data_IF_118148602801
#
_entry.id   IF_118148602801
#
_cell.length_a   1.000
_cell.length_b   1.000
_cell.length_c   1.000
_cell.angle_alpha   90.00
_cell.angle_beta   90.00
_cell.angle_gamma   90.00
#
_symmetry.space_group_name_H-M   'P 1'
#
loop_
_entity.id
_entity.type
_entity.pdbx_description
1 polymer ?
#
# COMPACT_ATOMS: atom_id res chain seq x y z
N UNK A 1 15.42 8.88 -28.72
CA UNK A 1 15.37 7.84 -27.86
C UNK A 1 15.51 8.14 -26.56
N UNK A 2 14.75 9.02 -25.89
CA UNK A 2 15.44 8.74 -24.32
C UNK A 2 15.00 7.36 -23.68
N UNK A 3 16.22 6.79 -23.23
CA UNK A 3 16.02 5.24 -22.33
C UNK A 3 15.79 6.06 -21.28
N UNK A 4 14.58 6.41 -20.78
CA UNK A 4 14.02 6.50 -19.08
C UNK A 4 14.51 5.55 -18.45
N UNK A 5 15.67 5.66 -17.80
CA UNK A 5 16.54 4.18 -17.11
C UNK A 5 15.39 4.29 -16.02
N UNK A 6 14.33 3.39 -15.75
CA UNK A 6 13.50 2.80 -14.62
C UNK A 6 14.51 2.91 -13.35
N UNK A 7 14.33 3.72 -12.25
CA UNK A 7 15.38 3.33 -11.01
C UNK A 7 14.71 2.78 -10.06
N UNK A 8 13.35 1.99 -10.44
CA UNK A 8 12.47 1.67 -9.62
C UNK A 8 12.95 0.22 -9.53
N UNK A 9 13.16 -0.38 -8.50
CA UNK A 9 13.43 -2.12 -8.13
C UNK A 9 12.37 -2.57 -8.16
N UNK A 10 11.28 -2.12 -7.84
CA UNK A 10 9.86 -2.64 -8.16
C UNK A 10 8.86 -2.32 -8.88
N UNK A 11 7.62 -3.01 -9.40
CA UNK A 11 6.50 -2.63 -9.64
C UNK A 11 5.94 -1.27 -8.40
N UNK A 12 5.00 -0.66 -8.58
CA UNK A 12 3.71 -0.07 -7.90
C UNK A 12 2.88 -0.55 -8.27
N UNK A 13 2.19 -0.86 -7.32
CA UNK A 13 0.38 -1.31 -7.52
C UNK A 13 -0.35 0.45 -7.32
N UNK A 14 -1.42 0.51 -8.51
CA UNK A 14 -1.65 1.56 -8.48
C UNK A 14 -3.38 1.23 -7.67
N UNK A 15 -4.23 1.95 -7.00
CA UNK A 15 -5.52 1.76 -6.41
C UNK A 15 -6.35 3.12 -6.08
N UNK A 16 -7.16 3.42 -5.47
CA UNK A 16 -7.75 4.52 -5.44
C UNK A 16 -8.85 4.36 -3.62
N UNK A 17 -8.50 3.46 -3.09
CA UNK A 17 -8.69 3.26 -1.80
C UNK A 17 -8.27 4.14 -0.52
N UNK A 18 -8.84 4.59 0.31
CA UNK A 18 -8.82 5.32 1.51
C UNK A 18 -7.58 5.01 1.99
N UNK A 19 -6.63 5.79 2.18
CA UNK A 19 -5.69 5.59 3.85
C UNK A 19 -5.80 7.19 4.61
N UNK A 20 -5.93 6.50 5.67
CA UNK A 20 -5.85 6.91 7.47
C UNK A 20 -4.34 7.34 7.85
N UNK A 21 -3.85 8.58 8.21
CA UNK A 21 -2.71 8.80 8.66
C UNK A 21 -2.81 9.81 9.93
N UNK A 22 -1.97 9.50 10.55
CA UNK A 22 -1.64 10.71 11.82
C UNK A 22 0.06 10.78 12.05
N UNK A 23 0.18 11.77 12.61
CA UNK A 23 1.48 11.64 13.56
C UNK A 23 1.53 10.80 14.56
N UNK A 24 0.26 10.20 15.37
CA UNK A 24 0.26 9.76 16.47
C UNK A 24 -1.55 9.12 16.52
N UNK A 25 -1.56 7.86 16.50
CA UNK A 25 -2.64 7.44 16.36
C UNK A 25 -3.84 7.45 17.65
N UNK A 26 -3.26 8.39 18.66
CA UNK A 26 -3.97 8.87 20.09
C UNK A 26 -4.76 10.17 19.19
N UNK A 27 -4.58 10.49 17.93
CA UNK A 27 -4.95 12.20 17.56
C UNK A 27 -6.36 11.94 16.43
N UNK A 28 -6.76 12.56 16.11
CA UNK A 28 -7.77 12.76 15.03
C UNK A 28 -7.22 12.39 13.51
N UNK A 29 -7.57 11.42 12.96
CA UNK A 29 -6.86 10.74 11.92
C UNK A 29 -7.51 11.60 10.67
N UNK A 30 -6.58 11.95 10.10
CA UNK A 30 -6.67 12.34 8.86
C UNK A 30 -6.81 11.53 7.71
N UNK A 31 -8.08 11.58 6.87
CA UNK A 31 -8.09 10.84 5.44
C UNK A 31 -7.85 11.32 4.63
N UNK A 32 -6.57 9.98 3.72
CA UNK A 32 -6.16 10.56 2.11
C UNK A 32 -6.80 9.50 1.39
N UNK A 33 -5.63 9.54 0.02
CA UNK A 33 -6.69 8.36 -0.91
C UNK A 33 -5.43 8.07 -1.77
N UNK A 34 -5.55 6.31 -1.39
CA UNK A 34 -3.64 6.39 -2.05
C UNK A 34 -3.90 5.95 -3.80
N UNK A 35 -2.87 6.28 -4.07
CA UNK A 35 -2.55 6.38 -5.58
C UNK A 35 -1.79 5.46 -6.00
N UNK A 36 -0.48 5.31 -5.24
CA UNK A 36 0.16 3.63 -5.73
C UNK A 36 1.06 4.03 -4.48
N UNK A 37 1.25 1.91 -4.55
CA UNK A 37 2.11 1.65 -3.10
C UNK A 37 3.01 0.90 -3.70
N UNK A 38 4.11 0.60 -3.24
CA UNK A 38 5.63 -0.55 -2.96
C UNK A 38 5.71 -1.07 -1.59
N UNK A 39 6.42 -2.30 -1.28
CA UNK A 39 6.77 -2.93 -0.59
C UNK A 39 7.65 -1.78 0.59
N UNK A 40 7.99 -0.55 -0.21
CA UNK A 40 8.91 0.29 1.21
C UNK A 40 8.50 1.81 1.26
N UNK A 41 7.35 2.00 0.52
CA UNK A 41 6.67 3.27 0.40
C UNK A 41 5.58 3.08 -0.12
N UNK A 42 4.52 4.72 -0.12
CA UNK A 42 3.33 4.42 -0.64
C UNK A 42 3.26 6.32 -1.12
N UNK A 43 1.98 6.18 -2.62
CA UNK A 43 1.68 8.02 -2.37
C UNK A 43 0.49 7.89 -2.35
N UNK A 44 -0.10 8.87 -1.55
CA UNK A 44 -1.24 8.97 -1.37
C UNK A 44 -1.21 10.84 -1.47
N UNK A 45 -2.85 10.96 -1.83
CA UNK A 45 -3.35 12.62 -2.12
C UNK A 45 -4.21 12.24 -0.43
N UNK A 46 -3.89 14.29 0.02
CA UNK A 46 -4.43 14.71 1.05
C UNK A 46 -4.64 15.95 0.82
N UNK A 47 -6.14 16.68 1.67
CA UNK A 47 -6.38 17.70 1.36
C UNK A 47 -5.30 18.88 2.00
N UNK A 48 -5.70 20.00 1.50
CA UNK A 48 -4.65 20.98 2.03
C UNK A 48 -5.52 22.31 2.93
N UNK A 49 -5.48 21.39 4.12
CA UNK A 49 -6.53 21.54 5.09
C UNK A 49 -6.20 21.69 6.35
N UNK A 50 -4.28 21.85 6.38
CA UNK A 50 -3.50 22.17 7.51
C UNK A 50 -3.52 20.46 7.86
N UNK A 51 -3.83 19.59 7.78
CA UNK A 51 -3.47 18.46 7.85
C UNK A 51 -2.74 17.76 7.55
N UNK A 52 -2.51 17.76 6.16
CA UNK A 52 -1.67 17.30 5.11
C UNK A 52 -0.34 17.48 5.35
N UNK A 53 1.02 15.92 6.00
CA UNK A 53 1.77 16.33 6.32
C UNK A 53 3.05 17.03 5.55
N UNK A 54 4.49 16.98 6.30
CA UNK A 54 5.01 18.16 5.58
C UNK A 54 6.53 17.44 5.25
N UNK A 55 7.49 17.78 4.72
CA UNK A 55 8.69 16.93 4.27
C UNK A 55 8.73 16.69 5.12
N UNK A 56 10.00 15.19 5.18
CA UNK A 56 10.27 14.66 6.88
C UNK A 56 9.69 14.37 7.82
N UNK A 57 8.40 14.81 7.92
CA UNK A 57 7.75 14.24 8.79
C UNK A 57 7.59 13.11 9.45
N UNK A 58 7.87 12.28 10.25
CA UNK A 58 7.28 11.32 10.19
C UNK A 58 5.25 10.53 11.07
N UNK A 59 5.37 10.02 10.22
CA UNK A 59 3.36 9.40 10.51
C UNK A 59 3.35 8.25 10.53
N UNK A 60 2.01 7.93 10.83
CA UNK A 60 1.76 6.45 11.12
C UNK A 60 0.50 6.73 9.98
N UNK A 61 0.71 5.50 9.13
CA UNK A 61 -0.62 4.99 8.04
C UNK A 61 -1.33 3.90 8.20
N UNK A 62 -2.68 3.94 8.05
CA UNK A 62 -3.54 2.57 7.89
C UNK A 62 -4.04 2.65 6.57
N UNK A 63 -4.10 1.77 5.86
CA UNK A 63 -4.66 1.10 4.88
C UNK A 63 -4.75 -0.38 4.62
N UNK A 64 -5.39 -0.82 3.32
CA UNK A 64 -5.80 -1.95 3.07
C UNK A 64 -4.99 -2.59 1.89
N UNK A 65 -4.71 -2.89 0.97
CA UNK A 65 -4.19 -3.52 -0.10
C UNK A 65 -4.74 -4.81 -0.32
N UNK A 66 -5.17 -4.78 -2.24
CA UNK A 66 -5.69 -5.50 -2.22
C UNK A 66 -5.04 -7.08 -2.96
N UNK A 67 -5.43 -8.14 -2.38
CA UNK A 67 -4.60 -9.17 -2.50
C UNK A 67 -5.59 -10.16 -3.55
N UNK A 68 -4.78 -11.16 -4.80
CA UNK A 68 -5.44 -12.26 -5.29
C UNK A 68 -5.16 -13.31 -4.60
N UNK A 69 -6.79 -14.11 -4.56
CA UNK A 69 -6.61 -15.04 -3.78
C UNK A 69 -6.60 -16.62 -4.81
N UNK A 70 -6.24 -17.68 -3.99
CA UNK A 70 -6.18 -18.89 -5.34
C UNK A 70 -7.18 -18.83 -6.03
N UNK A 71 -8.72 -18.63 -5.76
CA UNK A 71 -9.88 -18.66 -6.54
C UNK A 71 -10.87 -17.27 -6.81
N UNK A 72 -9.27 -16.81 -7.49
CA UNK A 72 -9.92 -15.34 -8.31
C UNK A 72 -10.85 -14.72 -6.80
N UNK A 73 -10.58 -15.24 -5.49
CA UNK A 73 -11.27 -14.29 -4.56
C UNK A 73 -10.47 -12.57 -4.29
N UNK A 74 -11.42 -11.67 -4.37
CA UNK A 74 -10.60 -10.74 -3.77
C UNK A 74 -10.48 -10.28 -2.52
N UNK A 75 -9.29 -10.31 -1.88
CA UNK A 75 -9.29 -10.51 -0.47
C UNK A 75 -8.46 -8.92 0.06
N UNK A 76 -8.71 -8.48 0.98
CA UNK A 76 -7.85 -7.56 1.46
C UNK A 76 -6.75 -7.55 2.72
N UNK A 77 -5.93 -7.03 3.16
CA UNK A 77 -5.03 -7.18 3.83
C UNK A 77 -4.78 -6.05 4.41
N UNK A 78 -4.93 -5.52 5.41
CA UNK A 78 -4.62 -4.53 6.22
C UNK A 78 -3.45 -4.45 7.06
N UNK A 79 -2.83 -3.28 6.71
CA UNK A 79 -1.61 -2.95 7.22
C UNK A 79 -1.66 -1.42 8.02
N UNK A 80 -0.36 -1.51 8.83
CA UNK A 80 -0.09 -0.36 9.85
C UNK A 80 1.45 -0.04 9.15
N UNK A 81 1.42 0.93 8.83
CA UNK A 81 3.37 1.25 8.94
C UNK A 81 3.38 2.88 9.16
N UNK A 82 4.22 3.09 9.85
CA UNK A 82 5.07 4.40 10.14
C UNK A 82 6.09 4.50 9.19
N UNK A 83 6.53 5.46 9.01
CA UNK A 83 7.68 6.31 8.38
C UNK A 83 7.80 7.71 7.41
N UNK A 84 8.67 8.26 7.42
CA UNK A 84 8.47 9.70 6.96
C UNK A 84 7.98 10.34 5.61
N UNK A 85 7.82 10.81 5.57
CA UNK A 85 6.90 11.90 4.65
C UNK A 85 8.71 12.20 3.92
N UNK A 86 8.82 11.28 2.33
CA UNK A 86 9.86 11.95 1.36
C UNK A 86 9.75 12.76 0.72
N UNK A 87 8.50 12.82 -0.17
CA UNK A 87 8.35 13.90 -0.91
C UNK A 87 6.73 14.51 -0.70
N UNK A 88 6.52 16.10 -1.04
CA UNK A 88 5.28 16.42 -1.26
C UNK A 88 5.19 17.27 -2.57
N UNK A 89 4.45 16.76 -3.49
CA UNK A 89 3.91 17.75 -4.45
C UNK A 89 2.89 18.32 -4.45
N UNK A 90 2.61 19.69 -5.12
CA UNK A 90 1.11 20.15 -4.89
C UNK A 90 0.41 19.49 -6.41
N UNK A 91 -0.61 19.10 -6.37
CA UNK A 91 -1.52 18.45 -7.31
C UNK A 91 -2.60 19.38 -7.76
N UNK A 92 -3.38 21.21 -6.90
CA UNK A 92 -3.89 21.87 -6.69
C UNK A 92 -3.57 22.42 -5.77
N UNK A 93 -4.75 23.61 -5.73
CA UNK A 93 -4.72 24.44 -5.03
C UNK A 93 -5.78 23.88 -3.25
N UNK A 94 -6.18 22.47 -3.31
CA UNK A 94 -6.92 22.05 -2.47
C UNK A 94 -6.21 20.62 -2.03
N UNK A 95 -5.37 20.06 -2.80
CA UNK A 95 -5.43 18.74 -2.50
C UNK A 95 -3.62 18.63 -2.59
N UNK A 96 -2.90 18.15 -2.46
CA UNK A 96 -1.21 17.75 -1.79
C UNK A 96 -1.17 16.11 -2.67
N UNK A 97 -0.32 15.68 -3.30
CA UNK A 97 0.64 14.33 -3.06
C UNK A 97 1.56 14.25 -2.12
N UNK A 98 1.35 13.22 -1.37
CA UNK A 98 2.59 13.02 -0.41
C UNK A 98 2.94 11.84 -0.72
N UNK A 99 4.62 11.64 -0.51
CA UNK A 99 5.31 10.11 -0.70
C UNK A 99 5.80 9.57 0.96
N UNK A 100 5.39 8.74 1.40
CA UNK A 100 5.91 8.29 2.47
C UNK A 100 7.11 6.86 2.32
N UNK A 101 7.93 7.17 3.11
CA UNK A 101 8.96 5.67 3.40
C UNK A 101 8.64 5.04 4.23
N UNK A 102 8.05 3.94 4.30
CA UNK A 102 7.80 3.32 4.84
C UNK A 102 9.32 2.79 6.55
N UNK A 103 9.26 2.77 7.59
CA UNK A 103 10.32 2.42 8.62
C UNK A 103 10.77 1.03 8.30
N UNK A 104 9.41 0.12 8.08
CA UNK A 104 9.55 -0.94 8.24
C UNK A 104 8.66 -1.66 6.20
N UNK A 105 9.54 -2.24 5.54
CA UNK A 105 8.50 -2.95 4.56
C UNK A 105 7.26 -3.27 4.79
N UNK A 106 6.67 -3.94 3.90
CA UNK A 106 5.45 -4.83 3.34
C UNK A 106 6.24 -6.02 3.54
N UNK A 107 5.64 -7.15 3.78
CA UNK A 107 6.11 -8.35 3.63
C UNK A 107 6.42 -9.10 2.39
N UNK A 108 5.51 -8.12 1.41
CA UNK A 108 5.43 -8.56 0.33
C UNK A 108 5.95 -7.45 -1.22
N UNK A 109 5.83 -7.38 -2.34
CA UNK A 109 5.71 -6.47 -3.02
C UNK A 109 4.61 -6.39 -3.83
N UNK A 110 3.41 -5.26 -3.35
CA UNK A 110 2.11 -5.08 -3.89
C UNK A 110 2.10 -5.09 -5.39
N UNK A 111 2.91 -4.35 -6.29
CA UNK A 111 2.94 -4.56 -7.68
C UNK A 111 3.51 -5.48 -8.69
N UNK A 112 3.58 -6.71 -7.83
CA UNK A 112 4.72 -7.69 -8.20
C UNK A 112 3.64 -9.20 -7.84
N UNK A 113 2.16 -8.73 -7.61
CA UNK A 113 1.35 -10.11 -7.15
C UNK A 113 1.29 -10.82 -8.43
N UNK A 114 1.61 -11.90 -8.69
CA UNK A 114 1.70 -13.13 -9.65
C UNK A 114 1.01 -13.67 -8.97
N UNK A 115 -0.11 -14.76 -9.58
CA UNK A 115 -1.14 -16.00 -9.25
C UNK A 115 -0.10 -16.80 -8.98
N UNK A 116 0.49 -17.83 -7.74
CA UNK A 116 0.78 -18.72 -7.73
C UNK A 116 1.90 -18.50 -6.57
N UNK A 117 1.48 -18.09 -5.29
CA UNK A 117 2.20 -18.36 -4.09
C UNK A 117 1.56 -18.92 -2.81
N UNK A 118 0.38 -20.09 -3.43
CA UNK A 118 -0.33 -20.77 -2.18
C UNK A 118 0.67 -22.04 -2.11
N UNK A 119 1.66 -22.20 -1.49
CA UNK A 119 1.91 -22.80 -1.09
C UNK A 119 1.90 -23.60 0.04
N UNK A 120 0.46 -24.07 -0.17
CA UNK A 120 -0.08 -25.12 1.08
C UNK A 120 -0.79 -26.64 0.22
N UNK A 121 0.48 -27.67 1.07
CA UNK A 121 0.12 -28.94 0.28
C UNK A 121 -0.96 -29.95 -0.21
N UNK A 122 -0.95 -30.47 -1.23
CA UNK A 122 -1.85 -31.47 -1.69
C UNK A 122 -1.54 -33.11 -0.66
N UNK A 123 -2.29 -32.81 0.57
CA UNK A 123 -2.62 -34.32 0.49
C UNK A 123 -3.97 -34.05 1.16
N UNK A 124 -5.13 -35.02 0.24
CA UNK A 124 -6.68 -34.96 0.24
C UNK A 124 -6.27 -36.80 -0.15
N UNK A 125 -6.17 -37.87 0.84
CA UNK A 125 -6.25 -38.86 0.83
C UNK A 125 -8.07 -39.37 1.03
N UNK A 126 -8.56 -39.17 -0.23
CA UNK A 126 -10.01 -40.12 -0.08
C UNK A 126 -10.01 -41.32 0.14
N UNK A 127 -10.61 -41.80 1.25
CA UNK A 127 -11.12 -42.83 1.60
C UNK A 127 -12.10 -43.17 0.96
N UNK A 128 -12.09 -43.84 0.13
CA UNK A 128 -13.50 -44.74 -0.41
C UNK A 128 -14.14 -45.17 0.13
N UNK A 129 -15.70 -44.92 0.52
CA UNK A 129 -16.75 -46.10 1.53
C UNK A 129 -17.33 -46.61 -0.09
N UNK A 130 -17.17 -47.77 -0.14
CA UNK A 130 -17.69 -48.38 -1.24
C UNK A 130 -19.73 -48.65 -0.35
N UNK A 131 -20.18 -48.39 -1.26
CA UNK A 131 -22.00 -48.65 -0.69
C UNK A 131 -22.70 -49.78 0.55
#
# INVERSE_FOLDING_TARGET
MDETTERRTEQRLRYCWPVWFAEDFNDVLSQGQMVDISSRGAAFTCYDDGSCPYLGQHITTRFSIPRLGPEESFDMENFTRSGHISRVDEVNNYSRRVVIQFAEPLPFRPGEQTEGESEFGVEEVLETVEV
#
